data_IF_214927773213
#
_entry.id   IF_214927773213
#
_cell.length_a   1.000
_cell.length_b   1.000
_cell.length_c   1.000
_cell.angle_alpha   90.00
_cell.angle_beta   90.00
_cell.angle_gamma   90.00
#
_symmetry.space_group_name_H-M   'P 1'
#
loop_
_entity.id
_entity.type
_entity.pdbx_description
1 polymer ?
#
# COMPACT_ATOMS: atom_id res chain seq x y z
N UNK A 1 -1.79 13.32 17.12
CA UNK A 1 -3.19 13.62 17.07
C UNK A 1 -3.86 14.24 16.11
N UNK A 2 -3.68 13.54 14.73
CA UNK A 2 -3.91 13.32 13.71
C UNK A 2 -4.31 14.92 12.69
N UNK A 3 -4.91 16.17 13.62
CA UNK A 3 -5.38 16.78 13.27
C UNK A 3 -3.97 17.62 12.46
N UNK A 4 -3.63 17.25 11.04
CA UNK A 4 -2.80 18.22 10.56
C UNK A 4 -1.81 17.34 9.62
N UNK A 5 -1.61 15.73 10.16
CA UNK A 5 -0.36 14.32 9.89
C UNK A 5 -0.71 14.13 8.55
N UNK A 6 0.51 15.03 8.07
CA UNK A 6 0.73 14.01 6.80
C UNK A 6 2.17 14.43 6.47
N UNK A 7 2.66 13.39 4.99
CA UNK A 7 3.61 13.67 4.46
C UNK A 7 3.55 14.95 2.72
N UNK A 8 3.87 15.35 2.57
CA UNK A 8 4.34 16.22 1.17
C UNK A 8 4.69 15.81 0.88
N UNK A 9 5.00 14.75 -1.03
CA UNK A 9 5.86 13.96 -1.44
C UNK A 9 5.82 15.44 -3.22
N UNK A 10 5.06 16.44 -3.38
CA UNK A 10 5.52 17.45 -4.26
C UNK A 10 4.84 17.36 -5.67
N UNK A 11 5.32 17.85 -6.71
CA UNK A 11 4.61 17.68 -7.93
C UNK A 11 5.37 16.89 -9.30
N UNK A 12 6.08 15.45 -8.66
CA UNK A 12 7.30 15.14 -9.70
C UNK A 12 6.74 14.27 -10.91
N UNK A 13 7.24 14.33 -11.72
CA UNK A 13 6.77 13.76 -13.26
C UNK A 13 6.63 12.78 -13.60
N UNK A 14 7.37 11.65 -12.81
CA UNK A 14 7.55 10.29 -12.27
C UNK A 14 6.50 9.72 -11.72
N UNK A 15 5.11 10.55 -10.79
CA UNK A 15 4.39 10.07 -10.28
C UNK A 15 3.11 10.95 -11.17
N UNK A 16 2.75 12.13 -12.48
CA UNK A 16 1.97 12.16 -13.19
C UNK A 16 1.48 11.27 -14.10
N UNK A 17 1.31 9.95 -13.36
CA UNK A 17 1.16 8.78 -13.94
C UNK A 17 -0.31 9.11 -14.92
N UNK A 18 -0.22 8.62 -16.27
CA UNK A 18 -1.22 8.47 -17.34
C UNK A 18 -1.06 7.33 -18.63
N UNK A 19 -2.36 6.53 -17.39
CA UNK A 19 -1.98 5.33 -18.26
C UNK A 19 -2.00 3.94 -16.72
N UNK A 20 -1.59 2.81 -16.82
CA UNK A 20 -1.37 1.52 -16.05
C UNK A 20 -0.59 2.68 -14.79
N UNK A 21 -1.31 1.69 -13.67
CA UNK A 21 -0.27 2.29 -12.18
C UNK A 21 -0.99 0.92 -11.52
N UNK A 22 -0.13 0.96 -10.13
CA UNK A 22 -0.20 0.14 -9.31
C UNK A 22 0.21 0.94 -7.76
N UNK A 23 -0.49 1.14 -6.75
CA UNK A 23 -0.77 1.19 -5.79
C UNK A 23 -0.75 -0.11 -4.79
N UNK A 24 0.17 0.51 -3.93
CA UNK A 24 0.70 -0.58 -2.33
C UNK A 24 1.00 0.50 -1.05
N UNK A 25 0.39 -0.39 -0.19
CA UNK A 25 0.44 0.44 1.20
C UNK A 25 0.41 -0.80 2.45
N UNK A 26 1.28 -1.14 3.38
CA UNK A 26 0.79 -1.19 4.56
C UNK A 26 -0.11 -0.07 5.78
N UNK A 27 -1.34 -0.13 5.99
CA UNK A 27 -2.13 0.74 6.79
C UNK A 27 -2.70 0.02 7.96
N UNK A 28 -3.05 0.80 9.00
CA UNK A 28 -3.63 0.12 9.82
C UNK A 28 -4.71 1.46 10.85
N UNK A 29 -6.15 1.41 10.95
CA UNK A 29 -6.83 2.22 11.27
C UNK A 29 -6.62 2.12 12.96
N UNK A 30 -6.89 3.17 13.50
CA UNK A 30 -6.92 3.82 15.09
C UNK A 30 -8.78 3.78 15.43
N UNK A 31 -9.27 4.79 14.50
CA UNK A 31 -10.79 4.65 14.26
C UNK A 31 -11.13 4.79 12.82
N UNK A 32 -12.57 4.80 12.41
CA UNK A 32 -13.14 5.01 11.54
C UNK A 32 -13.91 6.73 11.49
N UNK A 33 -13.69 7.58 12.56
CA UNK A 33 -14.29 8.66 12.90
C UNK A 33 -14.23 9.58 11.26
N UNK A 34 -13.17 9.54 10.72
CA UNK A 34 -12.61 10.44 9.17
C UNK A 34 -13.44 9.68 8.36
N UNK A 35 -14.12 10.99 7.91
CA UNK A 35 -14.95 10.49 6.42
C UNK A 35 -13.75 11.00 5.53
N UNK A 36 -13.52 9.69 4.11
CA UNK A 36 -12.80 9.55 3.49
C UNK A 36 -10.97 10.00 3.72
N UNK A 37 -10.82 9.43 4.65
CA UNK A 37 -9.46 9.64 5.44
C UNK A 37 -8.62 8.97 4.21
N UNK A 38 -7.48 9.78 4.09
CA UNK A 38 -6.65 9.18 2.91
C UNK A 38 -5.61 8.66 3.10
N UNK A 39 -4.76 7.20 2.53
CA UNK A 39 -3.96 6.61 2.66
C UNK A 39 -2.82 7.87 1.79
N UNK A 40 -2.75 7.89 0.24
CA UNK A 40 -2.23 8.20 -0.52
C UNK A 40 -3.01 9.09 -1.75
N UNK A 41 -2.71 9.71 -2.01
CA UNK A 41 -3.66 10.80 -3.20
C UNK A 41 -2.94 12.12 -4.17
N UNK A 42 -3.21 11.92 -5.05
CA UNK A 42 -2.75 13.31 -5.97
C UNK A 42 -3.91 13.46 -7.09
N UNK A 43 -4.11 14.85 -7.11
CA UNK A 43 -5.40 15.54 -7.69
C UNK A 43 -5.19 16.99 -8.33
N UNK A 44 -5.51 16.43 -9.84
CA UNK A 44 -5.33 18.30 -10.49
C UNK A 44 -6.83 19.08 -10.54
N UNK A 45 -7.88 18.53 -10.78
CA UNK A 45 -8.91 19.25 -11.10
C UNK A 45 -10.53 18.82 -10.54
N UNK A 46 -10.45 18.95 -9.29
CA UNK A 46 -12.12 18.57 -8.74
C UNK A 46 -11.87 17.42 -8.45
N UNK A 47 -11.05 16.47 -8.29
CA UNK A 47 -11.31 15.41 -8.72
C UNK A 47 -11.50 14.54 -9.62
N UNK A 48 -11.44 15.16 -10.88
CA UNK A 48 -11.76 14.71 -11.98
C UNK A 48 -10.57 13.86 -12.99
N UNK A 49 -9.03 15.04 -12.42
CA UNK A 49 -7.94 14.03 -12.97
C UNK A 49 -7.25 13.94 -11.70
N UNK A 50 -6.93 12.11 -11.22
CA UNK A 50 -6.55 11.99 -9.44
C UNK A 50 -6.58 10.47 -9.73
N UNK A 51 -5.65 10.15 -8.55
CA UNK A 51 -5.59 8.69 -8.01
C UNK A 51 -5.67 8.80 -6.87
N UNK A 52 -6.15 7.81 -5.88
CA UNK A 52 -6.01 7.94 -4.82
C UNK A 52 -6.43 6.39 -3.70
N UNK A 53 -6.00 6.36 -2.96
CA UNK A 53 -6.30 4.88 -1.83
C UNK A 53 -6.78 5.94 -0.23
N UNK A 54 -8.30 5.58 -0.80
CA UNK A 54 -8.54 6.14 0.71
C UNK A 54 -10.04 5.60 1.61
N UNK A 55 -10.49 6.04 2.42
CA UNK A 55 -11.51 5.84 3.18
C UNK A 55 -12.89 6.01 2.50
N UNK A 56 -13.92 5.07 2.21
CA UNK A 56 -14.91 5.48 2.09
C UNK A 56 -15.65 6.45 3.09
N UNK A 57 -16.46 6.97 2.55
CA UNK A 57 -17.70 8.12 2.76
C UNK A 57 -18.31 7.53 4.67
N UNK A 58 -18.70 6.26 4.43
CA UNK A 58 -19.96 5.84 5.32
C UNK A 58 -19.58 4.44 6.14
N UNK A 59 -18.68 3.76 4.92
CA UNK A 59 -18.63 2.47 5.40
C UNK A 59 -16.80 1.93 6.05
N UNK A 60 -16.51 0.99 7.07
CA UNK A 60 -15.50 1.16 7.01
C UNK A 60 -14.19 0.13 6.38
N UNK A 61 -14.17 0.78 5.25
CA UNK A 61 -13.64 -0.13 3.89
C UNK A 61 -12.66 1.19 2.70
N UNK A 62 -11.76 0.76 2.59
CA UNK A 62 -11.30 1.56 1.67
C UNK A 62 -11.58 1.70 0.13
N UNK A 63 -11.37 2.48 -0.71
CA UNK A 63 -11.63 2.53 -2.10
C UNK A 63 -10.39 2.90 -2.72
N UNK A 64 -10.20 2.31 -3.77
CA UNK A 64 -9.06 3.10 -4.79
C UNK A 64 -10.02 3.57 -5.96
N UNK A 65 -9.61 4.79 -5.79
CA UNK A 65 -10.52 5.52 -7.16
C UNK A 65 -9.39 6.55 -7.97
N UNK A 66 -9.91 6.20 -9.41
CA UNK A 66 -8.78 7.16 -10.85
C UNK A 66 -10.04 8.64 -11.39
N UNK A 67 -9.42 9.67 -11.34
CA UNK A 67 -9.61 10.45 -12.41
C UNK A 67 -9.21 10.51 -14.10
N UNK A 68 -10.35 10.50 -14.66
CA UNK A 68 -9.79 9.96 -16.18
C UNK A 68 -9.87 11.43 -17.05
N UNK A 69 -10.14 12.94 -16.17
CA UNK A 69 -10.38 14.19 -16.96
C UNK A 69 -11.71 14.27 -17.10
N UNK A 70 -12.43 13.63 -17.19
CA UNK A 70 -13.54 13.50 -17.33
C UNK A 70 -15.17 13.20 -16.40
N UNK A 71 -14.23 12.28 -15.39
CA UNK A 71 -14.86 12.02 -13.77
C UNK A 71 -14.30 10.96 -13.36
N UNK A 72 -14.54 10.80 -12.16
CA UNK A 72 -14.25 10.02 -11.06
C UNK A 72 -14.73 8.16 -11.28
N UNK A 73 -14.15 7.53 -10.89
CA UNK A 73 -14.75 5.73 -10.60
C UNK A 73 -13.97 5.38 -9.79
N UNK A 74 -14.75 4.29 -8.83
CA UNK A 74 -13.96 3.73 -7.84
C UNK A 74 -14.01 1.99 -7.82
N UNK A 75 -13.44 1.20 -6.85
CA UNK A 75 -13.26 -0.13 -6.58
C UNK A 75 -13.61 0.15 -5.06
N UNK A 76 -14.16 -1.02 -4.29
CA UNK A 76 -14.25 -0.68 -3.00
C UNK A 76 -13.90 -1.82 -2.23
N UNK A 77 -13.04 -2.28 -1.23
CA UNK A 77 -12.63 -2.84 -0.60
C UNK A 77 -13.78 -4.06 0.15
N UNK A 78 -13.40 -4.92 1.11
CA UNK A 78 -14.37 -5.76 2.09
C UNK A 78 -13.95 -4.91 3.46
N UNK A 79 -14.55 -5.08 4.04
CA UNK A 79 -15.20 -4.22 5.51
C UNK A 79 -13.36 -4.24 6.63
N UNK A 80 -13.02 -3.74 6.97
CA UNK A 80 -11.45 -3.76 7.86
C UNK A 80 -12.14 -3.00 9.03
N UNK A 81 -11.52 -3.62 9.89
CA UNK A 81 -11.41 -3.45 11.52
C UNK A 81 -10.73 -2.59 12.30
N UNK A 82 -10.42 -1.92 12.94
CA UNK A 82 -9.58 -1.28 13.49
C UNK A 82 -8.70 -1.56 14.56
N UNK A 83 -7.44 -1.44 14.91
CA UNK A 83 -5.98 -2.18 15.58
C UNK A 83 -5.49 -3.15 14.62
N UNK A 84 -5.68 -3.39 13.53
CA UNK A 84 -5.55 -4.22 12.44
C UNK A 84 -4.76 -3.70 11.38
N UNK A 85 -3.18 -4.27 11.06
CA UNK A 85 -2.61 -3.91 10.07
C UNK A 85 -3.27 -4.72 8.91
N UNK A 86 -3.63 -4.27 7.85
CA UNK A 86 -3.73 -4.75 6.26
C UNK A 86 -2.62 -4.26 5.21
N UNK A 87 -2.61 -4.94 4.53
CA UNK A 87 -1.95 -5.06 3.40
C UNK A 87 -2.57 -4.54 1.77
N UNK A 88 -2.88 -2.92 1.79
CA UNK A 88 -3.82 -2.93 0.46
C UNK A 88 -3.20 -2.83 -0.05
N UNK A 89 -3.16 -3.46 -1.53
CA UNK A 89 -2.83 -2.59 -3.26
C UNK A 89 -4.01 -2.49 -4.10
N UNK A 90 -3.64 -1.80 -5.06
CA UNK A 90 -4.81 -1.54 -5.91
C UNK A 90 -4.47 -1.51 -7.68
N UNK A 91 -4.92 -1.84 -8.34
CA UNK A 91 -4.48 -1.69 -9.96
C UNK A 91 -4.97 -0.85 -10.85
N UNK A 92 -5.02 -0.41 -11.94
CA UNK A 92 -5.41 0.05 -12.71
C UNK A 92 -5.01 -0.37 -14.01
N UNK A 93 -5.48 -0.92 -15.29
CA UNK A 93 -5.09 -1.57 -16.43
C UNK A 93 -5.29 -0.55 -17.79
N UNK A 94 -5.60 0.43 -17.38
CA UNK A 94 -6.05 1.69 -18.31
C UNK A 94 -8.06 1.59 -18.40
N UNK A 95 -8.72 0.31 -18.28
CA UNK A 95 -9.91 -0.07 -18.11
C UNK A 95 -10.92 -0.28 -17.05
N UNK A 96 -9.81 -1.23 -16.14
CA UNK A 96 -10.47 -1.83 -15.08
C UNK A 96 -9.62 -1.94 -14.51
N UNK A 97 -10.06 -0.77 -12.63
CA UNK A 97 -9.59 -0.87 -11.90
C UNK A 97 -9.34 -2.13 -10.76
N UNK A 98 -9.03 -2.80 -10.05
CA UNK A 98 -8.57 -3.58 -8.69
C UNK A 98 -8.17 -3.27 -7.53
N UNK A 99 -8.63 -4.36 -6.32
CA UNK A 99 -8.12 -3.41 -4.98
C UNK A 99 -8.20 -5.08 -4.33
N UNK A 100 -6.45 -5.32 -3.48
CA UNK A 100 -6.49 -6.39 -3.09
C UNK A 100 -6.54 -5.81 -1.36
N UNK A 101 -6.25 -6.66 -0.49
CA UNK A 101 -6.56 -6.87 0.95
C UNK A 101 -5.65 -8.40 1.11
N UNK A 102 -4.74 -7.68 2.09
CA UNK A 102 -3.75 -8.89 2.69
C UNK A 102 -3.05 -10.24 1.31
N UNK A 103 -2.82 -9.61 0.11
CA UNK A 103 -2.16 -9.75 -1.11
C UNK A 103 -3.65 -10.71 -2.21
N UNK A 104 -4.95 -10.85 -1.11
CA UNK A 104 -5.95 -11.54 -2.22
C UNK A 104 -7.12 -10.22 -2.89
N UNK A 105 -7.00 -10.41 -4.35
CA UNK A 105 -8.18 -9.76 -5.17
C UNK A 105 -9.80 -9.93 -4.40
N UNK A 106 -9.95 -8.66 -4.00
CA UNK A 106 -11.15 -8.17 -3.06
C UNK A 106 -12.23 -7.67 -4.01
N UNK A 107 -12.10 -6.99 -5.14
CA UNK A 107 -13.03 -6.37 -6.02
C UNK A 107 -12.12 -6.44 -6.90
N UNK A 108 -13.33 -5.74 -8.05
CA UNK A 108 -12.82 -5.19 -9.52
C UNK A 108 -13.50 -4.47 -10.22
N UNK A 109 -13.35 -3.16 -10.66
CA UNK A 109 -14.60 -2.33 -11.40
C UNK A 109 -13.79 -1.41 -12.77
N UNK A 110 -15.08 -1.28 -13.97
CA UNK A 110 -14.69 -0.66 -15.04
C UNK A 110 -14.22 0.85 -14.84
N UNK A 111 -13.14 1.18 -14.34
CA UNK A 111 -12.23 2.68 -14.26
C UNK A 111 -11.65 3.06 -15.22
N UNK A 112 -11.55 4.15 -15.81
CA UNK A 112 -10.47 4.73 -16.87
C UNK A 112 -9.35 4.50 -16.13
N UNK A 113 -8.32 5.22 -16.91
CA UNK A 113 -6.96 5.02 -16.30
C UNK A 113 -6.76 6.58 -15.73
N UNK A 114 -5.92 7.11 -14.73
CA UNK A 114 -5.87 8.61 -14.37
C UNK A 114 -5.16 9.28 -15.60
N UNK A 115 -5.70 10.42 -14.96
CA UNK A 115 -5.52 11.49 -16.57
C UNK A 115 -4.15 12.37 -16.06
N UNK A 116 -2.93 11.87 -15.83
CA UNK A 116 -1.81 12.35 -15.16
C UNK A 116 -2.22 13.61 -14.18
N UNK A 117 -2.46 13.54 -13.03
CA UNK A 117 -2.84 15.06 -12.07
C UNK A 117 -1.14 14.89 -12.08
N UNK A 118 -0.96 16.67 -12.12
CA UNK A 118 -0.04 17.18 -11.63
C UNK A 118 0.37 18.22 -10.36
N UNK A 119 -0.85 18.06 -9.35
CA UNK A 119 -0.36 18.54 -8.13
C UNK A 119 0.18 17.93 -6.93
N UNK A 120 0.09 18.32 -6.08
CA UNK A 120 0.96 17.64 -5.35
C UNK A 120 0.51 16.00 -5.02
N UNK A 121 1.73 15.25 -5.30
CA UNK A 121 1.37 13.92 -4.30
C UNK A 121 1.85 13.84 -2.63
N UNK A 122 0.21 13.25 -1.74
CA UNK A 122 0.06 13.08 -0.24
C UNK A 122 0.26 11.87 0.17
N UNK A 123 0.96 11.87 1.03
CA UNK A 123 0.64 10.80 2.11
C UNK A 123 -0.65 10.82 3.60
N UNK A 124 -1.36 10.07 3.75
CA UNK A 124 -1.63 10.50 5.84
C UNK A 124 -3.11 11.92 5.01
N UNK A 125 -3.02 11.89 3.90
CA UNK A 125 -4.32 13.24 3.65
C UNK A 125 -5.03 12.98 2.18
N UNK A 126 -5.73 13.54 1.81
CA UNK A 126 -6.22 14.13 0.71
C UNK A 126 -5.35 15.13 -0.07
N UNK A 127 -4.93 14.85 -1.39
CA UNK A 127 -4.24 16.14 -2.10
C UNK A 127 -4.54 17.65 -2.24
N UNK A 128 -5.81 17.71 -2.04
CA UNK A 128 -6.14 19.06 -1.87
C UNK A 128 -6.55 19.42 -0.11
N UNK A 129 -5.89 19.83 0.18
CA UNK A 129 -6.21 20.36 1.70
C UNK A 129 -7.16 21.66 1.74
N UNK A 130 -8.50 21.01 1.89
CA UNK A 130 -9.62 21.48 1.63
C UNK A 130 -10.70 21.02 2.84
N UNK A 131 -10.49 20.23 3.65
CA UNK A 131 -10.88 19.49 4.28
C UNK A 131 -10.29 18.72 5.43
N UNK A 132 -10.62 19.11 7.24
CA UNK A 132 -9.74 18.26 7.90
C UNK A 132 -10.30 16.95 8.68
N UNK A 133 -11.85 16.33 7.78
CA UNK A 133 -12.29 15.30 8.03
C UNK A 133 -11.15 13.67 7.38
N UNK A 134 -10.61 14.23 6.43
CA UNK A 134 -9.87 13.47 5.38
C UNK A 134 -8.20 12.88 5.90
N UNK A 135 -8.12 13.28 6.74
CA UNK A 135 -6.75 12.92 7.79
C UNK A 135 -6.76 11.56 7.72
N UNK A 136 -5.77 11.06 7.54
CA UNK A 136 -5.61 9.44 8.19
C UNK A 136 -5.59 9.18 9.68
N UNK A 137 -6.15 8.57 10.30
CA UNK A 137 -6.13 7.95 11.40
C UNK A 137 -5.70 7.06 12.14
N UNK A 138 -4.57 6.55 12.34
CA UNK A 138 -3.75 5.32 12.25
C UNK A 138 -2.28 5.61 11.66
N UNK A 139 -1.68 4.68 11.39
CA UNK A 139 -0.33 4.07 10.82
C UNK A 139 -0.05 3.56 9.67
N UNK A 140 1.09 3.96 8.77
CA UNK A 140 0.67 4.08 7.21
C UNK A 140 2.18 3.31 7.61
N UNK A 141 2.58 2.44 6.28
CA UNK A 141 3.97 2.12 6.44
C UNK A 141 3.85 1.35 4.90
N UNK A 142 5.61 1.50 4.02
CA UNK A 142 5.75 0.80 3.20
C UNK A 142 4.57 1.04 2.13
N UNK A 143 4.79 2.14 1.56
CA UNK A 143 3.91 2.94 0.47
C UNK A 143 5.25 2.84 -0.90
N UNK A 144 4.37 2.16 -1.66
CA UNK A 144 4.90 2.25 -3.20
C UNK A 144 4.11 2.71 -4.35
N UNK A 145 4.64 3.40 -5.43
CA UNK A 145 3.57 3.69 -6.37
C UNK A 145 4.48 2.72 -7.70
N UNK A 146 4.12 2.41 -8.66
CA UNK A 146 4.15 1.73 -9.88
C UNK A 146 3.29 2.50 -11.23
N UNK A 147 3.87 2.53 -11.86
CA UNK A 147 3.69 2.79 -13.81
C UNK A 147 3.76 1.82 -14.62
N UNK A 148 3.23 0.84 -13.96
CA UNK A 148 2.79 -1.04 -14.36
C UNK A 148 1.79 -1.06 -13.61
N UNK A 149 1.15 -1.91 -14.61
CA UNK A 149 0.04 -2.92 -13.48
C UNK A 149 1.12 -3.86 -12.97
N UNK A 150 0.94 -4.38 -11.58
CA UNK A 150 1.02 -5.29 -11.28
C UNK A 150 0.12 -7.03 -11.12
N UNK A 151 1.20 -7.79 -11.37
CA UNK A 151 -0.17 -9.41 -11.56
C UNK A 151 -0.38 -9.69 -10.19
N UNK A 152 -1.34 -10.12 -10.28
CA UNK A 152 -1.87 -10.68 -8.54
C UNK A 152 -0.74 -11.65 -8.02
N UNK A 153 0.44 -12.05 -8.63
CA UNK A 153 1.32 -12.91 -8.36
C UNK A 153 2.46 -11.31 -7.79
N UNK A 154 2.69 -10.55 -8.50
CA UNK A 154 3.77 -9.14 -8.18
C UNK A 154 2.93 -9.21 -6.44
N UNK A 155 1.50 -8.46 -6.49
CA UNK A 155 0.33 -8.32 -5.11
C UNK A 155 1.22 -9.24 -4.12
N UNK A 156 0.73 -10.50 -4.30
CA UNK A 156 1.02 -11.61 -2.80
C UNK A 156 2.37 -11.47 -2.76
N UNK A 157 3.28 -10.83 -3.80
CA UNK A 157 4.67 -11.42 -3.19
C UNK A 157 5.04 -10.27 -2.61
N UNK A 158 4.48 -8.49 -2.73
CA UNK A 158 4.73 -7.76 -2.18
C UNK A 158 4.15 -7.80 -0.39
N UNK A 159 3.05 -8.29 -0.36
CA UNK A 159 2.41 -8.39 0.73
C UNK A 159 3.24 -9.43 1.79
N UNK A 160 4.05 -10.59 1.16
CA UNK A 160 4.26 -11.71 1.99
C UNK A 160 5.57 -11.10 2.39
N UNK A 161 6.78 -10.54 1.44
CA UNK A 161 8.12 -10.15 1.70
C UNK A 161 8.04 -8.65 2.32
N UNK A 162 7.32 -7.78 2.03
CA UNK A 162 7.21 -6.29 2.22
C UNK A 162 8.89 -5.42 1.69
N UNK A 163 9.25 -6.58 0.10
CA UNK A 163 10.45 -6.09 -0.44
C UNK A 163 10.19 -5.53 -1.43
N UNK A 164 9.70 -4.21 -1.86
CA UNK A 164 9.38 -3.14 -3.42
C UNK A 164 11.23 -3.52 -3.59
N UNK A 165 11.13 -4.71 -4.33
CA UNK A 165 12.71 -4.58 -4.98
C UNK A 165 12.65 -3.91 -6.36
N UNK A 166 13.48 -3.51 -6.89
CA UNK A 166 14.25 -2.54 -8.04
C UNK A 166 13.26 -2.95 -9.47
N UNK A 167 11.84 -3.58 -8.98
CA UNK A 167 10.73 -4.14 -10.14
C UNK A 167 10.87 -2.87 -11.51
N UNK A 168 11.02 -3.49 -12.70
CA UNK A 168 10.92 -2.42 -13.83
C UNK A 168 9.38 -1.58 -13.34
N UNK A 169 8.84 -0.28 -13.57
CA UNK A 169 8.10 0.66 -13.30
C UNK A 169 7.62 1.03 -12.16
N UNK A 170 8.93 0.64 -11.31
CA UNK A 170 9.20 1.28 -9.97
C UNK A 170 9.52 2.69 -9.79
N UNK A 171 7.63 3.30 -9.55
CA UNK A 171 7.94 4.93 -10.05
C UNK A 171 8.19 5.58 -8.53
N UNK A 172 7.53 5.23 -7.34
CA UNK A 172 8.29 5.37 -6.30
C UNK A 172 8.21 4.45 -5.06
N UNK A 173 9.02 4.50 -4.01
CA UNK A 173 8.72 3.38 -3.20
C UNK A 173 9.56 4.23 -1.12
N UNK A 174 8.47 4.37 0.03
CA UNK A 174 8.78 4.95 1.01
C UNK A 174 8.50 3.44 1.80
N UNK A 175 9.93 3.24 2.59
CA UNK A 175 9.81 2.12 3.44
C UNK A 175 9.60 2.48 5.08
N UNK A 176 9.55 3.79 5.49
CA UNK A 176 9.34 4.09 6.71
C UNK A 176 10.13 4.07 7.64
N UNK A 177 11.70 3.95 7.51
CA UNK A 177 12.54 3.02 8.44
C UNK A 177 13.72 4.21 8.41
N UNK A 178 13.49 5.28 8.41
CA UNK A 178 14.69 6.01 8.91
C UNK A 178 14.34 6.35 10.37
N UNK A 179 12.91 6.38 11.36
CA UNK A 179 13.07 6.42 12.30
C UNK A 179 13.02 7.54 13.05
N UNK A 180 13.94 8.99 12.11
CA UNK A 180 14.07 10.15 12.65
C UNK A 180 13.95 11.09 11.61
N UNK A 181 13.80 12.41 12.15
CA UNK A 181 13.86 13.78 10.99
C UNK A 181 12.42 14.06 10.74
N UNK A 182 12.23 14.74 9.59
CA UNK A 182 10.86 15.08 9.10
C UNK A 182 11.20 14.61 7.78
N UNK A 183 11.75 13.95 7.10
CA UNK A 183 11.79 13.75 5.52
C UNK A 183 11.67 12.14 5.53
N UNK A 184 10.88 11.72 4.33
CA UNK A 184 10.48 10.12 4.08
C UNK A 184 11.32 10.13 2.85
N UNK A 185 12.23 9.19 2.97
CA UNK A 185 13.46 8.63 2.00
C UNK A 185 12.33 8.04 0.39
N UNK A 186 12.74 8.05 -0.21
CA UNK A 186 12.33 7.64 -1.46
C UNK A 186 13.60 6.76 -1.96
N UNK A 187 13.36 5.31 -1.73
CA UNK A 187 14.37 3.54 -2.57
C UNK A 187 14.15 3.42 -3.47
N UNK A 188 13.24 4.30 -4.77
CA UNK A 188 13.23 3.63 -5.66
C UNK A 188 14.45 3.96 -6.72
N UNK A 189 15.18 5.28 -6.16
CA UNK A 189 16.19 5.99 -6.92
C UNK A 189 15.72 7.10 -7.51
N UNK A 190 14.45 7.16 -7.95
CA UNK A 190 13.72 8.38 -8.42
C UNK A 190 13.62 9.64 -7.42
N UNK A 191 14.31 9.97 -6.47
CA UNK A 191 14.63 11.08 -5.32
C UNK A 191 13.11 11.41 -5.36
N UNK A 192 11.63 11.01 -4.95
CA UNK A 192 10.83 11.79 -4.80
C UNK A 192 10.61 11.48 -2.95
N UNK A 193 11.69 12.36 -2.46
CA UNK A 193 11.53 12.51 -1.12
C UNK A 193 10.80 13.21 -0.12
N UNK A 194 10.14 12.77 0.84
CA UNK A 194 8.57 13.73 1.26
C UNK A 194 8.96 14.44 2.16
N UNK A 195 8.19 15.71 2.32
CA UNK A 195 8.68 16.29 4.08
C UNK A 195 7.37 15.75 4.47
N UNK A 196 7.76 15.52 5.79
CA UNK A 196 7.02 14.95 7.43
C UNK A 196 6.04 16.18 8.03
N UNK A 197 5.16 16.38 8.05
CA UNK A 197 3.95 17.11 8.93
C UNK A 197 2.99 16.80 10.11
N UNK A 198 3.77 17.31 10.97
CA UNK A 198 2.86 16.73 12.66
C UNK A 198 2.92 15.24 12.85
N UNK A 199 3.04 14.39 11.45
CA UNK A 199 3.62 12.88 11.62
C UNK A 199 4.09 12.22 12.70
N UNK A 200 4.40 11.33 13.85
CA UNK A 200 5.44 10.96 14.32
C UNK A 200 5.74 9.68 13.76
N UNK A 201 7.18 9.33 14.43
CA UNK A 201 7.16 7.68 13.94
C UNK A 201 6.56 7.33 15.04
N UNK A 202 6.74 6.06 14.99
CA UNK A 202 5.84 4.83 15.34
C UNK A 202 6.66 3.69 15.46
N UNK A 203 6.48 2.88 17.14
CA UNK A 203 7.44 1.92 17.29
C UNK A 203 6.61 0.34 17.06
N UNK A 204 5.11 0.80 16.68
CA UNK A 204 4.00 -0.19 15.88
C UNK A 204 4.53 -0.41 14.79
N UNK A 205 5.79 -1.13 14.37
CA UNK A 205 5.71 -1.88 12.75
C UNK A 205 4.94 -2.65 12.05
N UNK A 206 4.76 -2.70 11.06
CA UNK A 206 4.71 -3.98 10.49
C UNK A 206 5.24 -5.17 11.13
N UNK A 207 4.89 -6.54 11.95
CA UNK A 207 5.47 -7.73 11.31
C UNK A 207 4.86 -8.70 10.10
N UNK A 208 5.88 -8.48 8.75
CA UNK A 208 5.30 -8.87 7.87
C UNK A 208 4.60 -10.28 8.12
N UNK A 209 3.56 -11.19 6.98
CA UNK A 209 3.37 -12.88 7.53
C UNK A 209 4.54 -13.07 7.01
N UNK A 210 5.66 -13.62 7.88
CA UNK A 210 6.51 -14.64 7.01
C UNK A 210 5.67 -16.02 6.74
N UNK A 211 5.47 -16.03 5.47
CA UNK A 211 5.42 -17.58 5.75
C UNK A 211 6.65 -19.04 5.66
N UNK A 212 6.05 -19.72 6.53
CA UNK A 212 7.84 -20.75 6.77
C UNK A 212 8.57 -20.64 4.96
N UNK A 213 9.61 -19.79 5.13
CA UNK A 213 10.47 -20.47 3.81
C UNK A 213 11.14 -21.85 3.60
N UNK A 214 10.86 -22.70 2.91
CA UNK A 214 11.22 -23.90 2.94
C UNK A 214 13.13 -23.93 2.31
N UNK A 215 13.83 -24.14 3.77
CA UNK A 215 15.13 -23.86 3.93
C UNK A 215 15.33 -22.49 4.17
N UNK A 216 14.55 -21.51 5.40
CA UNK A 216 14.90 -20.04 6.23
C UNK A 216 15.44 -21.05 7.50
N UNK A 217 15.39 -20.12 8.40
CA UNK A 217 15.62 -20.89 9.93
C UNK A 217 14.65 -20.95 10.35
N UNK A 218 13.72 -22.35 10.19
CA UNK A 218 12.54 -22.82 11.04
C UNK A 218 12.82 -23.53 11.80
N UNK A 219 12.66 -22.78 13.36
CA UNK A 219 13.08 -23.57 14.54
C UNK A 219 12.08 -24.49 15.07
N UNK A 220 11.92 -25.99 14.99
CA UNK A 220 11.59 -26.98 15.76
C UNK A 220 11.28 -26.63 17.20
N UNK A 221 10.36 -26.29 18.25
CA UNK A 221 10.28 -26.45 19.68
C UNK A 221 10.12 -27.97 20.09
N UNK A 222 10.86 -28.00 20.76
CA UNK A 222 10.51 -29.47 21.49
C UNK A 222 10.38 -29.49 22.79
N UNK A 223 9.53 -29.90 23.68
CA UNK A 223 8.79 -30.04 24.83
C UNK A 223 9.58 -30.78 25.71
N UNK A 224 10.33 -31.54 25.56
CA UNK A 224 11.41 -32.80 25.82
C UNK A 224 10.02 -34.38 26.21
N UNK A 225 9.09 -33.93 26.20
CA UNK A 225 8.12 -35.37 26.48
C UNK A 225 8.01 -36.26 25.47
N UNK A 226 7.78 -35.65 24.73
CA UNK A 226 8.02 -37.36 23.09
C UNK A 226 7.98 -36.30 21.77
N UNK A 227 8.37 -35.45 21.91
CA UNK A 227 8.92 -34.50 20.38
C UNK A 227 10.35 -35.55 19.71
N UNK A 228 10.30 -35.99 18.55
CA UNK A 228 11.01 -36.02 17.65
C UNK A 228 11.08 -36.01 16.23
N UNK A 229 11.78 -35.94 15.20
CA UNK A 229 11.43 -35.67 13.77
C UNK A 229 12.11 -36.99 13.32
N UNK A 230 10.87 -37.52 12.75
CA UNK A 230 11.61 -38.62 11.91
C UNK A 230 11.67 -38.68 10.26
N UNK A 231 12.78 -39.23 9.73
CA UNK A 231 12.72 -39.38 8.47
C UNK A 231 12.64 -41.36 8.23
N UNK A 232 11.37 -41.58 7.41
CA UNK A 232 11.46 -42.91 6.85
C UNK A 232 11.92 -43.17 6.03
N UNK A 233 12.70 -43.74 6.00
CA UNK A 233 14.11 -44.73 5.37
C UNK A 233 13.65 -45.65 3.90
N UNK A 234 12.42 -45.13 3.38
CA UNK A 234 12.26 -45.86 2.50
C UNK A 234 12.43 -44.92 1.11
N UNK A 235 13.42 -44.23 0.68
CA UNK A 235 14.10 -43.46 -0.15
C UNK A 235 15.43 -43.84 -0.66
N UNK A 236 15.54 -45.00 0.07
CA UNK A 236 17.20 -45.47 -1.16
C UNK A 236 17.49 -46.58 -1.55
N UNK A 237 16.24 -47.07 -2.41
CA UNK A 237 16.12 -48.13 -3.25
C UNK A 237 15.51 -47.49 -4.82
N UNK A 238 16.55 -46.51 -5.26
CA UNK A 238 16.42 -46.77 -6.65
C UNK A 238 18.15 -45.92 -7.26
N UNK A 239 19.04 -46.48 -7.17
CA UNK A 239 19.89 -46.39 -8.19
C UNK A 239 20.75 -48.11 -8.23
N UNK A 240 20.30 -47.85 -9.98
CA UNK A 240 21.18 -48.93 -10.39
C UNK A 240 22.71 -48.75 -11.14
#
# INVERSE_FOLDING_TARGET
NGSGDHVNLGTSLTTEIAGDISLAAWVKFDNFDNSLATVISKVSDGLSSGYAIEKTGTQNKLSFWTGDGSGFCEVVSSELSTGTWYFVAATNDGSTSRIYIDGELTNTSNCGAPAGPTADLRIGVQSILSNDERYWDGSIDNVSIWDVVLTDTDILNLYQTSTNGDGEGLAAYWSFNSGDGNTLYDHSGNANHGEINGATWSVDAIIPPVPPVPGGNNSLSFDGTDDYAFVSSTDLDNIF
#
